data_IF_299692850531
#
_entry.id   IF_299692850531
#
_cell.length_a   1.000
_cell.length_b   1.000
_cell.length_c   1.000
_cell.angle_alpha   90.00
_cell.angle_beta   90.00
_cell.angle_gamma   90.00
#
_symmetry.space_group_name_H-M   'P 1'
#
loop_
_entity.id
_entity.type
_entity.pdbx_description
1 polymer ?
#
# COMPACT_ATOMS: atom_id res chain seq x y z
N UNK A 1 9.58 18.74 -29.28
CA UNK A 1 10.46 17.63 -29.21
C UNK A 1 9.55 16.38 -28.81
N UNK A 2 9.36 15.36 -29.19
CA UNK A 2 8.94 14.11 -29.93
C UNK A 2 8.52 13.31 -28.06
N UNK A 3 7.32 13.36 -28.49
CA UNK A 3 7.05 12.26 -26.85
C UNK A 3 7.39 10.76 -27.29
N UNK A 4 7.96 10.34 -27.97
CA UNK A 4 8.39 9.04 -28.71
C UNK A 4 10.08 8.38 -27.79
N UNK A 5 10.08 9.18 -26.66
CA UNK A 5 11.89 8.61 -26.33
C UNK A 5 11.35 7.90 -24.87
N UNK A 6 10.46 7.94 -24.08
CA UNK A 6 9.70 7.55 -23.18
C UNK A 6 9.57 6.38 -23.03
N UNK A 7 9.56 5.84 -23.85
CA UNK A 7 9.20 4.23 -24.19
C UNK A 7 9.77 3.03 -24.83
N UNK A 8 11.12 3.33 -24.57
CA UNK A 8 12.31 2.31 -24.81
C UNK A 8 13.23 1.83 -24.26
N UNK A 9 13.41 2.69 -22.88
CA UNK A 9 14.60 1.73 -22.32
C UNK A 9 13.59 1.34 -20.86
N UNK A 10 13.34 0.16 -21.34
CA UNK A 10 12.84 -1.17 -19.99
C UNK A 10 14.45 -1.70 -19.61
N UNK A 11 14.96 -1.06 -19.72
CA UNK A 11 16.47 -1.90 -19.01
C UNK A 11 16.37 -1.45 -16.85
N UNK A 12 16.07 -2.83 -16.55
CA UNK A 12 15.89 -2.93 -15.19
C UNK A 12 17.37 -2.85 -14.58
N UNK A 13 17.29 -1.79 -14.10
CA UNK A 13 18.56 -1.67 -13.37
C UNK A 13 18.04 -1.95 -11.89
N UNK A 14 18.76 -2.85 -10.73
CA UNK A 14 18.40 -3.16 -9.74
C UNK A 14 19.25 -1.84 -8.61
N UNK A 15 20.11 -1.46 -9.29
CA UNK A 15 21.21 -0.49 -8.86
C UNK A 15 20.33 1.29 -8.72
N UNK A 16 19.46 1.50 -9.48
CA UNK A 16 19.13 2.73 -9.67
C UNK A 16 17.46 2.73 -8.85
N UNK A 17 17.08 3.98 -7.65
CA UNK A 17 16.13 4.47 -7.42
C UNK A 17 15.08 5.26 -8.41
N UNK A 18 14.05 5.47 -8.30
CA UNK A 18 13.21 6.13 -9.59
C UNK A 18 13.87 7.66 -9.29
N UNK A 19 14.15 8.02 -10.92
CA UNK A 19 14.46 9.12 -11.07
C UNK A 19 13.90 10.24 -10.24
N UNK A 20 13.48 11.50 -9.53
CA UNK A 20 13.06 12.55 -9.12
C UNK A 20 11.81 13.03 -10.29
N UNK A 21 10.86 13.08 -9.96
CA UNK A 21 9.63 13.43 -10.74
C UNK A 21 10.42 15.46 -11.32
N UNK A 22 10.25 15.32 -12.54
CA UNK A 22 10.56 16.94 -12.82
C UNK A 22 10.11 17.83 -12.62
N UNK A 23 8.73 17.47 -11.96
CA UNK A 23 7.51 18.77 -11.65
C UNK A 23 6.47 18.45 -11.13
N UNK A 24 5.68 18.57 -10.22
CA UNK A 24 4.43 18.44 -9.26
C UNK A 24 3.39 17.20 -10.18
N UNK A 25 3.16 18.07 -11.72
CA UNK A 25 2.32 17.21 -12.33
C UNK A 25 2.99 16.43 -12.72
N UNK A 26 4.34 15.85 -13.08
CA UNK A 26 4.88 14.83 -13.39
C UNK A 26 4.72 13.35 -12.09
N UNK A 27 5.13 13.97 -11.23
CA UNK A 27 5.19 13.12 -9.72
C UNK A 27 3.44 13.13 -9.83
N UNK A 28 2.35 14.00 -10.01
CA UNK A 28 1.24 13.10 -9.63
C UNK A 28 1.07 11.85 -10.32
N UNK A 29 0.68 12.43 -12.08
CA UNK A 29 0.78 11.26 -13.33
C UNK A 29 1.43 9.68 -12.59
N UNK A 30 2.96 9.87 -12.06
CA UNK A 30 3.15 8.81 -11.61
C UNK A 30 3.03 7.88 -10.10
N UNK A 31 2.22 8.82 -9.23
CA UNK A 31 1.54 8.46 -8.07
C UNK A 31 0.51 7.92 -8.65
N UNK A 32 -0.53 8.60 -9.74
CA UNK A 32 -1.66 7.99 -10.19
C UNK A 32 -1.74 6.43 -10.85
N UNK A 33 -0.20 6.58 -11.93
CA UNK A 33 0.01 4.97 -12.27
C UNK A 33 0.24 3.95 -11.26
N UNK A 34 0.87 4.71 -10.84
CA UNK A 34 1.51 3.71 -9.52
C UNK A 34 0.24 3.10 -8.64
N UNK A 35 -0.59 3.79 -8.07
CA UNK A 35 -2.35 3.51 -7.63
C UNK A 35 -2.85 2.41 -8.72
N UNK A 36 -3.29 2.76 -9.83
CA UNK A 36 -3.63 2.15 -10.68
C UNK A 36 -3.13 0.69 -11.00
N UNK A 37 -2.26 0.83 -11.24
CA UNK A 37 -1.02 -0.69 -11.43
C UNK A 37 -0.93 -1.51 -10.00
N UNK A 38 -1.43 -0.73 -9.26
CA UNK A 38 -1.00 -1.15 -7.59
C UNK A 38 -3.10 -2.64 -7.35
N UNK A 39 -3.65 -1.53 -8.25
CA UNK A 39 -5.14 -2.36 -7.87
C UNK A 39 -5.38 -3.42 -8.94
N UNK A 40 -4.48 -3.36 -9.88
CA UNK A 40 -4.40 -4.32 -11.25
C UNK A 40 -3.53 -5.78 -10.55
N UNK A 41 -2.46 -5.21 -9.60
CA UNK A 41 -1.90 -6.45 -8.92
C UNK A 41 -2.71 -6.88 -8.17
N UNK A 42 -3.17 -6.55 -7.77
CA UNK A 42 -4.21 -6.81 -6.47
C UNK A 42 -5.41 -8.01 -7.03
N UNK A 43 -5.71 -7.62 -8.07
CA UNK A 43 -6.77 -8.08 -8.93
C UNK A 43 -6.15 -9.35 -9.45
N UNK A 44 -4.88 -9.69 -9.88
CA UNK A 44 -4.33 -10.68 -10.68
C UNK A 44 -4.42 -11.52 -9.52
N UNK A 45 -4.39 -11.90 -8.48
CA UNK A 45 -4.52 -12.94 -7.25
C UNK A 45 -5.98 -12.79 -6.82
N UNK A 46 -6.97 -12.01 -7.31
CA UNK A 46 -8.53 -11.93 -6.99
C UNK A 46 -8.29 -11.32 -5.70
N UNK A 47 -7.71 -10.55 -5.13
CA UNK A 47 -7.83 -9.81 -3.90
C UNK A 47 -8.71 -8.45 -4.49
N UNK A 48 -9.62 -7.98 -3.60
CA UNK A 48 -10.54 -7.19 -4.01
C UNK A 48 -11.38 -7.32 -4.63
N UNK A 49 -11.74 -8.66 -5.04
CA UNK A 49 -12.60 -9.23 -6.42
C UNK A 49 -14.16 -8.60 -5.80
N UNK A 50 -14.17 -8.62 -4.47
CA UNK A 50 -15.46 -8.15 -4.12
C UNK A 50 -15.58 -6.49 -4.03
N UNK A 51 -14.50 -5.81 -4.17
CA UNK A 51 -14.57 -4.49 -4.11
C UNK A 51 -14.17 -4.01 -2.17
N UNK A 52 -13.65 -5.39 -1.94
CA UNK A 52 -12.52 -4.79 -0.30
C UNK A 52 -11.19 -4.57 -0.36
N UNK A 53 -11.38 -3.38 -0.08
CA UNK A 53 -9.66 -2.93 -0.59
C UNK A 53 -9.62 -1.43 -0.74
N UNK A 54 -8.71 -0.93 -0.91
CA UNK A 54 -8.18 0.44 -1.48
C UNK A 54 -7.15 0.82 -1.19
N UNK A 55 -6.57 1.56 -2.43
CA UNK A 55 -5.10 1.90 -2.58
C UNK A 55 -5.35 3.62 -2.51
N UNK A 56 -4.37 4.27 -1.89
CA UNK A 56 -4.33 5.52 -1.65
C UNK A 56 -3.20 6.29 -1.99
N UNK A 57 -2.86 7.55 -2.80
CA UNK A 57 -1.60 8.27 -3.19
C UNK A 57 -1.93 9.54 -2.85
N UNK A 58 -1.03 10.60 -1.81
CA UNK A 58 -0.81 11.69 -1.22
C UNK A 58 -0.87 12.78 -2.69
N UNK A 59 -0.94 13.54 -3.56
CA UNK A 59 -1.45 14.33 -4.05
C UNK A 59 0.21 14.94 -3.92
N UNK A 60 1.03 15.56 -5.02
CA UNK A 60 2.00 16.23 -4.34
C UNK A 60 2.28 17.51 -4.07
N UNK A 61 1.25 18.46 -4.09
CA UNK A 61 1.20 19.66 -4.00
C UNK A 61 -0.44 19.89 -3.17
N UNK A 62 -1.34 19.39 -3.54
CA UNK A 62 -2.66 19.12 -2.49
C UNK A 62 -2.60 18.87 -1.02
N UNK A 63 -1.03 18.37 -0.51
CA UNK A 63 -0.68 17.49 0.37
C UNK A 63 -1.63 17.21 1.41
N UNK A 64 -3.24 18.23 1.49
CA UNK A 64 -4.23 17.41 2.58
C UNK A 64 -5.14 17.12 1.82
N UNK A 65 -4.82 16.32 0.21
CA UNK A 65 -6.13 15.58 -0.06
C UNK A 65 -4.93 14.35 -0.90
N UNK A 66 -5.85 13.55 -1.39
CA UNK A 66 -4.91 11.83 -1.70
C UNK A 66 -5.73 11.23 -2.98
N UNK A 67 -5.48 10.74 -3.88
CA UNK A 67 -5.90 10.03 -5.01
C UNK A 67 -6.50 8.83 -4.40
N UNK A 68 -7.49 8.12 -4.92
CA UNK A 68 -8.16 7.25 -5.00
C UNK A 68 -8.81 6.32 -5.99
N UNK A 69 -9.27 5.36 -6.00
CA UNK A 69 -10.34 4.82 -7.27
C UNK A 69 -11.92 4.66 -7.05
N UNK A 70 -12.28 5.64 -7.62
CA UNK A 70 -13.53 5.45 -7.84
C UNK A 70 -14.19 3.81 -7.37
N UNK A 71 -15.25 4.48 -6.14
CA UNK A 71 -16.21 3.52 -6.36
C UNK A 71 -16.74 2.46 -7.23
N UNK A 72 -16.83 1.55 -7.06
CA UNK A 72 -17.77 0.24 -7.81
C UNK A 72 -16.61 0.21 -9.45
N UNK A 73 -15.74 0.52 -9.33
CA UNK A 73 -14.71 0.01 -10.58
C UNK A 73 -13.56 -1.27 -10.14
N UNK A 74 -13.83 -2.02 -10.78
CA UNK A 74 -13.02 -3.61 -10.48
C UNK A 74 -12.06 -3.07 -10.73
N UNK A 75 -11.12 -3.70 -9.34
CA UNK A 75 -10.17 -3.39 -9.86
C UNK A 75 -8.48 -3.57 -11.03
N UNK A 76 -9.41 -4.84 -11.34
CA UNK A 76 -8.62 -5.38 -12.85
C UNK A 76 -8.83 -4.75 -13.83
N UNK A 77 -9.66 -3.77 -14.00
CA UNK A 77 -9.87 -2.04 -14.87
C UNK A 77 -9.18 -1.01 -14.60
N UNK A 78 -8.97 -0.94 -13.19
CA UNK A 78 -8.53 0.48 -12.87
C UNK A 78 -7.31 1.26 -13.94
N UNK A 79 -7.59 2.99 -14.02
CA UNK A 79 -7.06 3.62 -14.92
C UNK A 79 -6.26 4.88 -14.20
N UNK A 80 -5.71 5.45 -14.71
CA UNK A 80 -5.47 6.82 -14.51
C UNK A 80 -6.86 7.45 -13.95
N UNK A 81 -7.57 7.53 -15.29
CA UNK A 81 -8.97 8.79 -15.35
C UNK A 81 -9.86 8.28 -14.24
N UNK A 82 -9.62 6.55 -13.69
CA UNK A 82 -10.70 6.37 -12.74
C UNK A 82 -10.09 6.96 -11.46
N UNK A 83 -9.35 7.77 -11.17
CA UNK A 83 -8.81 8.47 -9.82
C UNK A 83 -9.65 9.77 -9.47
N UNK A 84 -9.76 9.45 -8.52
CA UNK A 84 -10.02 10.63 -8.03
C UNK A 84 -9.77 11.52 -6.94
N UNK A 85 -9.77 12.85 -7.00
CA UNK A 85 -8.98 13.52 -5.64
C UNK A 85 -9.74 13.88 -4.63
N UNK A 86 -9.98 13.66 -3.45
CA UNK A 86 -10.11 13.99 -2.26
C UNK A 86 -9.74 14.27 -1.33
N UNK A 87 -10.29 15.56 -0.45
CA UNK A 87 -9.20 16.06 0.97
C UNK A 87 -9.52 15.12 1.95
N UNK A 88 -8.82 15.39 3.06
CA UNK A 88 -9.29 14.85 4.12
C UNK A 88 -10.22 15.54 5.09
N UNK A 89 -11.13 16.29 4.72
CA UNK A 89 -12.52 16.27 4.98
C UNK A 89 -13.40 15.76 4.27
N UNK A 90 -13.17 15.05 3.38
CA UNK A 90 -13.61 13.90 2.48
C UNK A 90 -14.45 14.66 1.53
N UNK A 91 -14.26 16.52 0.77
CA UNK A 91 -14.77 16.58 -0.34
C UNK A 91 -13.75 16.49 -1.71
N UNK A 92 -14.51 16.24 -2.70
CA UNK A 92 -13.98 15.96 -4.21
C UNK A 92 -13.47 17.24 -4.41
N UNK A 93 -12.20 17.19 -4.91
CA UNK A 93 -11.38 18.07 -5.55
C UNK A 93 -11.53 18.12 -6.82
N UNK A 94 -11.25 16.82 -7.70
CA UNK A 94 -11.02 16.58 -8.95
C UNK A 94 -11.40 15.06 -8.97
N UNK A 95 -12.47 14.64 -10.06
CA UNK A 95 -13.03 13.69 -10.85
C UNK A 95 -14.14 13.78 -10.73
N UNK A 96 -14.86 12.88 -10.59
CA UNK A 96 -16.35 12.54 -10.80
C UNK A 96 -16.78 10.90 -9.89
N UNK A 97 -17.45 10.96 -9.24
CA UNK A 97 -17.85 9.98 -8.19
C UNK A 97 -17.87 9.87 -6.78
N UNK A 98 -17.73 8.78 -6.35
CA UNK A 98 -17.70 8.51 -4.54
C UNK A 98 -16.48 7.67 -4.86
N UNK A 99 -15.46 7.50 -3.33
CA UNK A 99 -14.56 6.71 -2.90
C UNK A 99 -15.39 5.55 -1.89
N UNK A 100 -14.18 4.55 -1.89
CA UNK A 100 -14.92 3.80 -0.37
C UNK A 100 -15.01 4.30 0.88
N UNK A 101 -16.20 4.62 1.35
CA UNK A 101 -16.30 5.08 2.65
C UNK A 101 -15.00 4.53 3.87
N UNK A 102 -15.12 2.96 3.74
CA UNK A 102 -14.28 2.50 5.00
C UNK A 102 -13.02 3.11 4.25
N UNK A 103 -12.64 3.04 3.25
CA UNK A 103 -11.22 3.27 2.79
C UNK A 103 -10.66 4.99 3.10
N UNK A 104 -11.54 5.73 2.97
CA UNK A 104 -11.90 7.53 3.24
C UNK A 104 -11.86 7.44 4.90
N UNK A 105 -12.16 6.73 5.83
CA UNK A 105 -12.51 6.84 7.42
C UNK A 105 -11.15 6.20 7.66
N UNK A 106 -10.50 5.58 7.20
CA UNK A 106 -9.13 4.62 7.00
C UNK A 106 -7.64 5.50 6.96
N UNK A 107 -7.64 5.60 5.55
CA UNK A 107 -6.55 6.74 4.93
C UNK A 107 -6.52 8.01 5.35
N UNK A 108 -7.51 8.66 5.30
CA UNK A 108 -7.70 10.13 5.60
C UNK A 108 -6.99 10.48 6.84
N UNK A 109 -6.90 9.75 8.17
CA UNK A 109 -6.32 10.29 9.25
C UNK A 109 -4.55 9.59 9.04
N UNK A 110 -4.46 8.93 8.36
CA UNK A 110 -3.17 8.23 8.78
C UNK A 110 -2.55 9.43 7.34
N UNK A 111 -2.79 9.96 6.44
CA UNK A 111 -2.59 10.81 5.44
C UNK A 111 -2.39 12.11 6.35
N UNK A 112 -3.36 12.42 7.03
CA UNK A 112 -3.50 13.44 7.92
C UNK A 112 -2.33 13.80 9.23
N UNK A 113 -2.08 12.82 9.24
CA UNK A 113 -1.11 12.69 10.76
C UNK A 113 0.20 11.94 10.58
N UNK A 114 0.69 11.54 8.75
CA UNK A 114 1.78 10.89 8.60
C UNK A 114 2.03 11.97 7.43
N UNK A 115 2.65 13.13 6.90
CA UNK A 115 3.02 13.62 6.02
C UNK A 115 4.22 12.98 5.23
N UNK A 116 4.75 12.55 5.59
CA UNK A 116 5.96 11.73 5.29
C UNK A 116 5.25 9.72 4.39
N UNK A 117 3.53 9.75 4.70
CA UNK A 117 3.18 8.84 3.86
C UNK A 117 3.06 9.21 2.86
N UNK A 118 3.08 8.75 1.54
CA UNK A 118 2.75 8.84 0.07
C UNK A 118 2.19 8.11 -0.34
N UNK A 119 1.86 6.83 -0.21
CA UNK A 119 1.22 5.51 -0.51
C UNK A 119 0.93 4.81 0.70
N UNK A 120 -1.01 4.37 1.21
CA UNK A 120 -1.33 3.42 1.97
C UNK A 120 -2.18 2.40 1.36
N UNK A 121 -2.14 0.97 1.49
CA UNK A 121 -2.55 0.21 1.04
C UNK A 121 -3.29 -1.04 2.26
N UNK A 122 -4.43 -1.41 1.59
CA UNK A 122 -5.02 -2.16 2.44
C UNK A 122 -6.03 -3.17 1.41
N UNK A 123 -6.48 -4.27 1.77
CA UNK A 123 -7.50 -5.56 1.18
C UNK A 123 -7.53 -6.74 2.17
N UNK A 124 -8.53 -7.30 1.74
CA UNK A 124 -8.73 -8.75 2.44
C UNK A 124 -8.28 -9.88 1.44
N UNK A 125 -7.27 -10.35 2.11
CA UNK A 125 -6.11 -11.48 1.62
C UNK A 125 -6.56 -13.04 2.31
N UNK A 126 -5.87 -13.92 1.46
CA UNK A 126 -6.06 -15.33 2.05
C UNK A 126 -5.13 -15.17 3.31
N UNK A 127 -4.25 -15.11 3.78
CA UNK A 127 -3.28 -15.25 4.65
C UNK A 127 -3.21 -13.58 5.81
N UNK A 128 -2.93 -12.54 5.09
CA UNK A 128 -3.14 -11.33 6.51
C UNK A 128 -4.66 -11.42 6.95
N UNK A 129 -5.86 -11.71 6.22
CA UNK A 129 -7.01 -11.77 6.91
C UNK A 129 -7.00 -12.38 7.94
N UNK A 130 -6.49 -13.93 7.60
CA UNK A 130 -6.77 -14.98 8.94
C UNK A 130 -5.73 -14.41 9.79
N UNK A 131 -4.42 -14.07 9.61
CA UNK A 131 -3.72 -13.30 10.46
C UNK A 131 -4.11 -12.36 11.56
N UNK A 132 -4.66 -11.70 10.66
CA UNK A 132 -5.37 -10.31 11.51
C UNK A 132 -6.40 -11.09 12.59
N UNK A 133 -6.68 -11.95 12.76
CA UNK A 133 -7.45 -12.33 13.74
C UNK A 133 -6.94 -13.18 15.15
N UNK A 134 -5.46 -12.87 14.95
CA UNK A 134 -4.43 -13.12 16.39
C UNK A 134 -4.46 -11.96 17.04
N UNK A 135 -4.57 -10.97 16.32
CA UNK A 135 -4.34 -9.59 17.02
C UNK A 135 -2.93 -8.85 17.57
N UNK A 136 -2.31 -9.90 16.91
CA UNK A 136 -0.42 -9.54 17.11
C UNK A 136 0.17 -9.44 16.01
N UNK A 137 1.32 -8.49 16.48
CA UNK A 137 2.23 -8.30 15.58
C UNK A 137 2.54 -9.36 14.78
N UNK A 138 3.11 -9.24 13.91
CA UNK A 138 3.72 -10.78 12.57
C UNK A 138 5.06 -10.71 13.37
N UNK A 139 5.12 -12.34 13.87
CA UNK A 139 6.35 -12.89 14.35
C UNK A 139 7.23 -12.59 13.35
N UNK A 140 8.94 -12.30 13.59
CA UNK A 140 9.92 -12.52 12.94
C UNK A 140 10.06 -14.05 12.13
N UNK A 141 9.72 -14.29 11.89
CA UNK A 141 9.29 -16.05 11.29
C UNK A 141 9.76 -15.75 9.72
N UNK A 142 10.04 -15.51 9.11
CA UNK A 142 10.22 -15.32 7.89
C UNK A 142 11.33 -14.26 7.45
N UNK A 143 11.87 -14.00 6.26
CA UNK A 143 12.96 -13.07 5.67
C UNK A 143 11.92 -11.52 5.18
N UNK A 144 10.75 -12.12 4.42
CA UNK A 144 9.67 -10.75 4.66
C UNK A 144 9.11 -9.99 5.85
N UNK A 145 9.03 -10.82 6.85
CA UNK A 145 8.67 -10.60 8.26
C UNK A 145 9.58 -9.31 8.58
N UNK A 146 10.98 -9.45 8.53
CA UNK A 146 11.97 -8.72 8.99
C UNK A 146 11.59 -7.47 8.49
N UNK A 147 11.40 -7.16 7.58
CA UNK A 147 10.83 -5.78 6.25
C UNK A 147 10.21 -4.92 7.63
N UNK A 148 9.32 -5.65 8.61
CA UNK A 148 8.41 -5.29 9.59
C UNK A 148 9.06 -4.78 10.95
N UNK A 149 10.05 -5.35 11.44
CA UNK A 149 11.21 -5.14 12.85
C UNK A 149 11.09 -3.69 13.18
N UNK A 150 10.45 -3.72 14.03
CA UNK A 150 10.10 -2.18 14.67
C UNK A 150 9.03 -1.38 14.18
N UNK A 151 8.76 -1.86 13.31
CA UNK A 151 7.62 -0.92 12.09
C UNK A 151 6.43 -0.74 12.15
N UNK A 152 5.92 -1.45 12.95
CA UNK A 152 4.45 -2.19 12.94
C UNK A 152 3.66 -2.06 14.68
N UNK A 153 2.41 -1.85 13.92
CA UNK A 153 1.69 -1.83 15.23
C UNK A 153 0.40 -3.18 14.99
N UNK A 154 -0.51 -2.91 15.94
CA UNK A 154 -1.87 -3.47 16.10
C UNK A 154 -3.05 -2.79 16.91
N UNK A 155 -3.94 -2.22 15.69
CA UNK A 155 -5.10 -2.01 16.24
C UNK A 155 -6.12 -3.04 16.55
N UNK A 156 -6.43 -3.27 17.97
CA UNK A 156 -7.45 -4.24 18.71
C UNK A 156 -9.05 -4.04 19.28
N UNK A 157 -9.20 -2.67 18.12
CA UNK A 157 -10.55 -2.31 18.52
C UNK A 157 -11.34 -3.13 17.78
N UNK A 158 -12.71 -2.73 18.56
CA UNK A 158 -13.81 -3.86 18.12
C UNK A 158 -14.81 -3.40 17.11
N UNK A 159 -14.03 -2.64 16.42
CA UNK A 159 -14.96 -1.98 15.16
C UNK A 159 -14.31 -2.61 14.00
N UNK A 160 -14.71 -3.45 13.44
CA UNK A 160 -14.21 -4.53 12.64
C UNK A 160 -14.76 -3.89 10.70
N UNK A 161 -15.71 -3.12 11.10
CA UNK A 161 -16.20 -1.92 9.93
C UNK A 161 -16.21 -0.47 10.31
N UNK A 162 -14.80 0.15 10.17
CA UNK A 162 -14.26 1.45 9.76
C UNK A 162 -15.45 2.23 9.19
N UNK A 163 -16.16 3.25 9.93
CA UNK A 163 -17.25 3.76 9.16
C UNK A 163 -17.00 5.52 10.31
N UNK A 164 -16.38 5.78 10.78
CA UNK A 164 -15.96 6.93 11.60
C UNK A 164 -14.70 7.34 10.99
N UNK A 165 -14.35 8.68 11.21
CA UNK A 165 -12.76 9.13 11.38
C UNK A 165 -12.14 8.91 12.69
N UNK A 166 -12.91 8.88 13.75
CA UNK A 166 -12.60 8.49 14.86
C UNK A 166 -11.78 7.46 15.48
N UNK A 167 -12.69 5.91 15.04
CA UNK A 167 -11.90 4.84 14.46
C UNK A 167 -10.82 4.87 13.68
N UNK A 168 -10.83 5.62 12.44
CA UNK A 168 -9.28 5.81 11.66
C UNK A 168 -8.47 6.30 12.17
N UNK A 169 -8.10 7.36 13.01
CA UNK A 169 -7.05 7.81 13.94
C UNK A 169 -6.91 7.31 15.21
N UNK A 170 -7.55 6.51 15.72
CA UNK A 170 -6.82 5.07 16.72
C UNK A 170 -6.14 4.36 15.79
N UNK A 171 -6.45 3.91 14.57
CA UNK A 171 -6.00 2.75 13.23
C UNK A 171 -4.47 4.10 13.38
N UNK A 172 -4.51 5.25 12.96
CA UNK A 172 -2.99 5.93 12.76
C UNK A 172 -2.49 6.14 13.71
N UNK A 173 -2.77 6.33 14.48
CA UNK A 173 -2.36 6.02 16.49
C UNK A 173 -1.41 4.54 16.55
N UNK A 174 -2.09 3.57 16.08
CA UNK A 174 -1.55 2.37 16.41
C UNK A 174 -0.20 2.00 15.34
N UNK A 175 -0.75 2.56 13.90
CA UNK A 175 0.61 2.68 12.97
C UNK A 175 1.55 3.51 13.57
N UNK A 176 1.68 4.55 14.37
CA UNK A 176 2.29 4.76 14.63
C UNK A 176 3.43 5.80 13.87
N UNK A 177 4.70 5.50 13.79
CA UNK A 177 5.75 5.67 13.15
C UNK A 177 6.15 4.30 11.94
N UNK A 178 5.78 3.77 12.63
CA UNK A 178 5.46 1.80 11.52
C UNK A 178 5.10 2.07 9.80
N UNK A 179 5.32 0.86 9.68
CA UNK A 179 4.94 0.50 8.16
C UNK A 179 3.66 -0.15 7.80
N UNK A 180 3.41 -1.09 8.83
CA UNK A 180 2.57 -2.16 8.49
C UNK A 180 1.18 -1.79 10.13
N UNK A 181 0.35 -1.73 10.27
CA UNK A 181 -0.34 -2.36 11.31
C UNK A 181 -1.29 -3.23 10.65
N UNK A 182 -1.80 -3.94 12.13
CA UNK A 182 -2.38 -5.50 11.95
C UNK A 182 -4.06 -4.74 12.25
N UNK A 183 -4.59 -4.78 11.54
CA UNK A 183 -6.10 -4.19 11.87
C UNK A 183 -6.86 -5.91 12.27
N UNK A 184 -7.27 -5.90 13.70
CA UNK A 184 -8.32 -7.37 14.15
C UNK A 184 -9.37 -7.60 13.85
N UNK A 185 -9.09 -9.08 13.27
CA UNK A 185 -10.67 -9.48 12.63
C UNK A 185 -10.41 -8.66 11.17
N UNK A 186 -9.89 -8.28 10.51
CA UNK A 186 -10.47 -7.08 9.17
C UNK A 186 -8.84 -7.72 8.24
N UNK A 187 -7.85 -7.48 8.59
CA UNK A 187 -7.11 -7.25 7.62
C UNK A 187 -5.57 -6.75 7.84
N UNK A 188 -4.74 -6.76 6.75
CA UNK A 188 -3.29 -5.80 7.31
C UNK A 188 -3.63 -4.63 6.27
N UNK A 189 -2.94 -3.47 6.89
CA UNK A 189 -2.52 -2.39 6.15
C UNK A 189 -1.28 -1.73 6.12
N UNK A 190 -0.71 -1.93 4.96
CA UNK A 190 1.09 -1.12 4.96
C UNK A 190 0.81 0.43 4.56
N UNK A 191 1.83 1.29 4.56
CA UNK A 191 2.25 2.70 4.25
C UNK A 191 3.78 2.41 3.69
N UNK A 192 4.28 3.63 2.95
CA UNK A 192 5.35 3.93 2.16
C UNK A 192 5.50 5.15 2.03
N UNK A 193 6.68 5.68 1.15
CA UNK A 193 6.79 6.81 1.25
C UNK A 193 6.63 7.09 -0.80
N UNK A 194 6.43 6.15 -1.10
CA UNK A 194 5.47 5.59 -2.28
C UNK A 194 4.54 4.34 -2.47
N UNK A 195 3.75 4.87 -3.73
CA UNK A 195 2.64 4.07 -3.51
C UNK A 195 3.19 2.62 -4.16
N UNK A 196 4.47 2.65 -4.85
CA UNK A 196 5.19 0.88 -5.34
C UNK A 196 5.62 0.71 -3.78
N UNK A 197 6.19 1.46 -3.36
CA UNK A 197 6.96 0.91 -1.83
C UNK A 197 5.45 0.29 -0.97
N UNK A 198 5.08 0.98 -1.02
CA UNK A 198 3.44 0.48 0.58
C UNK A 198 2.82 -0.98 -0.43
N UNK A 199 2.61 -0.89 -1.84
CA UNK A 199 2.34 -1.96 -2.84
C UNK A 199 3.48 -3.35 -2.39
N UNK A 200 4.37 -3.12 -2.45
CA UNK A 200 5.70 -4.31 -2.77
C UNK A 200 5.18 -4.41 -0.91
N UNK A 201 5.75 -3.70 0.28
CA UNK A 201 5.41 -3.94 1.22
C UNK A 201 4.15 -4.66 2.30
N UNK A 202 3.07 -4.85 0.98
CA UNK A 202 1.90 -4.91 1.27
C UNK A 202 1.90 -6.68 0.61
N UNK A 203 2.59 -6.81 -0.48
CA UNK A 203 3.13 -8.64 -0.40
C UNK A 203 3.54 -8.91 0.23
N UNK A 204 5.04 -8.64 1.07
CA UNK A 204 5.45 -9.06 2.18
C UNK A 204 5.20 -9.36 3.26
N UNK A 205 3.91 -8.60 3.71
CA UNK A 205 3.14 -8.71 4.28
C UNK A 205 2.39 -9.63 4.68
N UNK A 206 1.77 -10.03 3.63
CA UNK A 206 1.04 -11.20 3.21
C UNK A 206 1.65 -12.35 3.30
N UNK A 207 2.75 -12.92 2.69
CA UNK A 207 3.75 -13.66 3.00
C UNK A 207 4.51 -14.10 4.20
N UNK A 208 4.58 -12.93 5.07
CA UNK A 208 4.78 -12.70 6.54
C UNK A 208 3.86 -13.75 6.92
N UNK A 209 2.60 -13.05 6.92
CA UNK A 209 1.54 -13.30 7.35
C UNK A 209 1.04 -15.35 6.85
N UNK A 210 0.96 -15.98 5.46
CA UNK A 210 1.35 -16.59 4.94
C UNK A 210 2.22 -18.29 6.12
N UNK A 211 3.25 -17.68 6.27
CA UNK A 211 3.95 -18.17 7.07
C UNK A 211 3.69 -17.88 8.76
N UNK A 212 3.33 -17.03 9.01
CA UNK A 212 3.05 -17.04 10.66
C UNK A 212 1.73 -17.96 10.71
N UNK A 213 0.43 -18.36 9.59
CA UNK A 213 -0.48 -18.76 9.89
C UNK A 213 -0.15 -20.38 9.65
N UNK A 214 0.34 -20.68 8.55
CA UNK A 214 0.77 -22.28 8.21
C UNK A 214 1.82 -22.77 9.37
N UNK A 215 2.79 -21.62 9.80
CA UNK A 215 3.60 -22.58 10.36
C UNK A 215 4.11 -21.41 11.52
N UNK A 216 2.19 -21.98 12.93
CA UNK A 216 2.44 -20.85 14.08
C UNK A 216 3.88 -21.22 14.79
N UNK A 217 4.08 -22.14 15.48
CA UNK A 217 5.48 -22.51 16.33
C UNK A 217 6.71 -22.20 15.01
N UNK A 218 6.85 -21.87 13.95
CA UNK A 218 7.86 -21.69 13.57
C UNK A 218 9.03 -21.25 14.28
N UNK A 219 10.34 -21.40 14.25
CA UNK A 219 11.55 -20.69 14.78
C UNK A 219 11.92 -19.31 13.96
N UNK A 220 11.82 -18.33 15.41
CA UNK A 220 11.69 -17.10 15.28
C UNK A 220 13.39 -16.88 14.74
N UNK A 221 13.84 -15.33 13.96
CA UNK A 221 15.02 -14.70 13.86
C UNK A 221 15.22 -14.11 14.84
N UNK A 222 16.45 -14.42 15.69
CA UNK A 222 16.60 -13.61 16.82
C UNK A 222 16.31 -11.79 16.60
N UNK A 223 16.29 -10.82 17.60
CA UNK A 223 16.44 -10.01 17.55
C UNK A 223 17.57 -9.62 16.62
N UNK A 224 18.54 -9.52 17.31
CA UNK A 224 19.93 -9.29 16.70
C UNK A 224 20.18 -9.45 15.06
N UNK A 225 19.46 -10.63 15.06
CA UNK A 225 19.84 -10.91 13.00
C UNK A 225 18.63 -10.07 12.53
N UNK A 226 17.18 -9.90 12.87
CA UNK A 226 16.61 -9.35 12.60
C UNK A 226 16.97 -7.63 12.47
N UNK A 227 17.42 -6.95 13.53
CA UNK A 227 18.22 -6.00 13.39
C UNK A 227 19.04 -5.81 11.91
N UNK A 228 20.04 -6.49 12.40
CA UNK A 228 20.90 -6.25 10.93
C UNK A 228 20.38 -6.47 9.62
N UNK A 229 19.32 -7.73 9.63
CA UNK A 229 18.63 -7.82 8.32
C UNK A 229 17.97 -6.66 7.84
N UNK A 230 17.23 -5.99 8.70
CA UNK A 230 16.32 -5.19 8.37
C UNK A 230 16.35 -3.78 7.38
N UNK A 231 17.56 -3.31 7.40
CA UNK A 231 18.31 -2.20 7.25
C UNK A 231 18.13 -2.29 4.87
N UNK A 232 18.00 -3.68 4.72
CA UNK A 232 18.29 -4.24 3.19
C UNK A 232 16.95 -4.97 2.86
N UNK A 233 15.81 -5.39 3.83
CA UNK A 233 14.50 -5.92 3.19
C UNK A 233 13.58 -4.84 3.28
N UNK A 234 13.85 -4.19 4.27
CA UNK A 234 12.85 -2.70 5.18
C UNK A 234 13.00 -1.11 4.74
N UNK A 235 13.74 -1.12 3.61
CA UNK A 235 14.37 -0.10 2.81
C UNK A 235 13.18 0.31 1.74
N UNK A 236 13.11 1.57 1.20
CA UNK A 236 11.98 2.17 0.66
C UNK A 236 12.17 1.35 -1.06
N UNK A 237 13.42 1.54 -1.22
CA UNK A 237 13.51 1.29 -2.48
C UNK A 237 13.59 -0.04 -2.77
N UNK A 238 13.85 -1.00 -1.72
CA UNK A 238 13.31 -2.89 -1.85
C UNK A 238 11.85 -2.66 -1.83
N UNK A 239 10.99 -2.21 -1.25
CA UNK A 239 9.94 -2.00 -1.71
C UNK A 239 9.24 -1.55 -3.06
N UNK A 240 9.95 -0.81 -3.52
CA UNK A 240 9.52 -0.68 -4.72
C UNK A 240 9.86 -1.23 -6.12
N UNK A 241 11.29 -2.22 -5.79
CA UNK A 241 11.76 -3.34 -6.97
C UNK A 241 10.61 -4.44 -6.67
N UNK A 242 10.25 -4.89 -5.22
CA UNK A 242 9.30 -5.55 -5.43
C UNK A 242 8.24 -5.17 -6.32
N UNK A 243 7.84 -4.02 -6.18
CA UNK A 243 6.84 -3.48 -7.46
C UNK A 243 6.82 -3.63 -8.30
N UNK A 244 7.45 -3.12 -8.87
CA UNK A 244 8.30 -3.53 -10.16
C UNK A 244 8.45 -4.70 -10.95
N UNK A 245 8.68 -5.58 -9.82
CA UNK A 245 8.63 -7.01 -10.12
C UNK A 245 7.25 -7.49 -10.63
N UNK A 246 6.59 -7.04 -9.65
CA UNK A 246 5.00 -7.14 -9.47
C UNK A 246 4.34 -6.94 -10.69
N UNK A 247 4.76 -5.54 -11.53
CA UNK A 247 4.06 -5.05 -12.79
C UNK A 247 4.51 -5.85 -14.00
N UNK A 248 5.88 -6.22 -13.94
CA UNK A 248 6.00 -6.84 -15.08
C UNK A 248 5.53 -8.49 -15.02
N UNK A 249 5.33 -9.06 -13.61
CA UNK A 249 4.78 -10.61 -14.02
C UNK A 249 3.53 -11.09 -13.82
N UNK A 250 2.73 -9.68 -13.10
CA UNK A 250 1.54 -9.65 -13.03
C UNK A 250 0.30 -9.18 -14.07
N UNK A 251 1.12 -7.50 -13.67
CA UNK A 251 0.25 -6.57 -15.26
C UNK A 251 0.61 -6.72 -16.44
N UNK A 252 1.96 -6.80 -16.91
CA UNK A 252 3.04 -7.41 -18.32
C UNK A 252 3.10 -5.64 -18.78
N UNK A 253 2.08 -5.29 -19.44
CA UNK A 253 2.34 -4.27 -19.65
C UNK A 253 1.84 -2.66 -19.17
N UNK A 254 2.84 -2.36 -18.83
CA UNK A 254 2.31 -1.01 -17.76
C UNK A 254 1.40 0.23 -18.03
N UNK A 255 1.18 0.28 -19.73
CA UNK A 255 0.66 1.70 -20.48
C UNK A 255 -0.77 1.36 -20.10
N UNK A 256 -1.36 0.22 -19.59
CA UNK A 256 -2.68 -0.29 -19.97
C UNK A 256 -3.51 0.46 -18.86
N UNK A 257 -2.99 0.97 -17.88
CA UNK A 257 -3.26 1.84 -17.02
C UNK A 257 -3.65 3.61 -17.32
N UNK A 258 -2.89 4.14 -18.75
CA UNK A 258 -2.93 4.90 -19.08
C UNK A 258 -4.60 5.42 -19.94
#
# INVERSE_FOLDING_TARGET
>A
MSTEKLASDTSFSLSSAPEPAICPEAERLVRKQETALGYRIMASWGWGADGSGHITARDPERTDAFWSLRYGVPFGEARVEDLVLVDHSGDLIEGSGEINPAGFCIHAPIHSTRPDVVGAIHTHTPYGTPFSAMAAPLPMSSQEAVAFYGMQGVFAGEEVNVTDLATGQRIADALGTGRLVVLANHGLLTVGTSVASAVGFYLNAERAAEVAVKVPDGRVISPAAAAQTHPSVGDELNGWHIFQWLVRSRVGDPTVVN
#
